data_IF_360611622293
#
_entry.id   IF_360611622293
#
_cell.length_a   1.000
_cell.length_b   1.000
_cell.length_c   1.000
_cell.angle_alpha   90.00
_cell.angle_beta   90.00
_cell.angle_gamma   90.00
#
_symmetry.space_group_name_H-M   'P 1'
#
loop_
_entity.id
_entity.type
_entity.pdbx_description
1 polymer ?
#
# COMPACT_ATOMS: atom_id res chain seq x y z
N UNK A 1 -4.61 -32.91 -5.52
CA UNK A 1 -4.98 -33.11 -4.05
C UNK A 1 -4.27 -31.37 -2.96
N UNK A 2 -5.90 -30.98 -3.45
CA UNK A 2 -6.06 -30.04 -3.04
C UNK A 2 -5.97 -30.13 -1.71
N UNK A 3 -4.99 -28.42 -1.03
CA UNK A 3 -4.85 -28.28 -0.19
C UNK A 3 -5.95 -27.25 -0.14
N UNK A 4 -6.81 -27.62 0.78
CA UNK A 4 -7.82 -26.43 1.99
C UNK A 4 -7.04 -25.60 2.07
N UNK A 5 -6.44 -24.57 1.82
CA UNK A 5 -5.93 -23.40 2.19
C UNK A 5 -7.53 -22.66 2.84
N UNK A 6 -7.08 -22.41 4.32
CA UNK A 6 -8.20 -21.84 4.97
C UNK A 6 -8.69 -20.71 4.72
N UNK A 7 -9.05 -20.20 3.41
CA UNK A 7 -8.98 -18.86 2.99
C UNK A 7 -9.90 -17.86 4.42
N UNK A 8 -9.11 -17.10 5.10
CA UNK A 8 -9.89 -16.29 5.69
C UNK A 8 -10.77 -15.28 5.27
N UNK A 9 -11.53 -15.21 5.56
CA UNK A 9 -13.26 -14.33 5.37
C UNK A 9 -12.76 -12.69 4.88
N UNK A 10 -12.91 -12.34 3.88
CA UNK A 10 -12.34 -11.19 2.74
C UNK A 10 -12.51 -10.19 4.21
N UNK A 11 -13.77 -10.01 5.25
CA UNK A 11 -14.45 -9.12 5.92
C UNK A 11 -13.23 -9.15 7.25
N UNK A 12 -12.43 -10.42 7.38
CA UNK A 12 -12.07 -10.37 8.70
C UNK A 12 -10.48 -10.37 8.27
N UNK A 13 -10.22 -10.31 7.32
CA UNK A 13 -8.92 -9.13 6.69
C UNK A 13 -8.97 -8.20 6.73
N UNK A 14 -10.10 -7.38 6.35
CA UNK A 14 -9.81 -6.00 6.44
C UNK A 14 -9.98 -5.30 7.31
N UNK A 15 -10.51 -6.22 8.70
CA UNK A 15 -10.54 -5.95 10.10
C UNK A 15 -9.04 -5.77 10.27
N UNK A 16 -8.87 -6.87 10.26
CA UNK A 16 -7.07 -7.04 10.64
C UNK A 16 -6.42 -5.67 10.25
N UNK A 17 -6.30 -5.53 8.61
CA UNK A 17 -5.80 -4.23 7.63
C UNK A 17 -6.38 -2.95 8.36
N UNK A 18 -7.31 -2.58 8.77
CA UNK A 18 -8.10 -1.50 9.42
C UNK A 18 -6.86 -1.18 10.70
N UNK A 19 -6.56 -1.98 11.29
CA UNK A 19 -5.57 -1.85 12.57
C UNK A 19 -3.47 -1.69 11.77
N UNK A 20 -3.49 -2.13 10.90
CA UNK A 20 -2.01 -2.00 10.42
C UNK A 20 -1.81 -0.34 10.12
N UNK A 21 -1.17 -0.29 10.09
CA UNK A 21 -0.22 1.31 9.40
C UNK A 21 -0.07 0.87 8.29
N UNK A 22 -0.12 2.67 7.63
CA UNK A 22 -0.13 2.30 6.18
C UNK A 22 1.17 1.80 5.45
N UNK A 23 2.47 1.65 5.90
CA UNK A 23 3.86 0.47 5.71
C UNK A 23 3.67 -0.77 5.33
N UNK A 24 2.97 -1.42 6.51
CA UNK A 24 2.49 -2.61 7.10
C UNK A 24 1.31 -2.88 5.98
N UNK A 25 0.11 -2.18 5.82
CA UNK A 25 -0.74 -2.27 4.77
C UNK A 25 -0.44 -2.64 3.06
N UNK A 26 0.45 -1.64 2.90
CA UNK A 26 1.22 -1.77 1.62
C UNK A 26 1.58 -2.95 1.35
N UNK A 27 2.59 -3.43 2.25
CA UNK A 27 3.08 -5.00 2.24
C UNK A 27 2.06 -6.31 2.36
N UNK A 28 1.29 -6.01 3.21
CA UNK A 28 0.24 -6.51 3.28
C UNK A 28 -1.01 -6.82 1.33
N UNK A 29 -0.92 -5.67 1.02
CA UNK A 29 -1.49 -5.83 -0.11
C UNK A 29 -0.38 -6.43 -1.90
N UNK A 30 0.75 -6.88 -1.03
CA UNK A 30 1.69 -7.40 -2.29
C UNK A 30 1.74 -9.07 -2.14
N UNK A 31 1.37 -9.84 -1.21
CA UNK A 31 1.00 -11.18 -0.41
C UNK A 31 0.71 -12.09 -1.32
N UNK A 32 -0.38 -11.85 -1.76
CA UNK A 32 -1.39 -12.42 -2.65
C UNK A 32 -2.71 -11.69 -3.47
N UNK A 33 -3.49 -12.49 -4.53
CA UNK A 33 -4.54 -11.93 -4.87
C UNK A 33 -5.51 -11.50 -3.82
N UNK A 34 -5.83 -12.86 -2.87
CA UNK A 34 -6.86 -12.47 -2.25
C UNK A 34 -6.52 -11.50 -1.06
N UNK A 35 -4.97 -11.18 -0.44
CA UNK A 35 -5.01 -9.78 0.60
C UNK A 35 -4.89 -8.90 -0.26
N UNK A 36 -4.67 -8.65 -2.10
CA UNK A 36 -4.51 -7.16 -2.60
C UNK A 36 -6.25 -7.04 -2.27
N UNK A 37 -7.38 -8.09 -3.12
CA UNK A 37 -8.40 -7.36 -2.86
C UNK A 37 -8.85 -7.08 -1.40
N UNK A 38 -8.55 -7.19 0.03
CA UNK A 38 -9.03 -6.66 1.33
C UNK A 38 -8.29 -5.22 1.32
N UNK A 39 -7.15 -5.72 0.73
CA UNK A 39 -6.27 -4.17 0.58
C UNK A 39 -7.11 -2.72 -0.12
N UNK A 40 -7.47 -2.91 -0.91
CA UNK A 40 -8.54 -2.34 -2.31
C UNK A 40 -9.94 -2.03 -1.37
N UNK A 41 -10.37 -2.81 -1.38
CA UNK A 41 -11.35 -2.52 -0.39
C UNK A 41 -11.71 -1.29 0.97
N UNK A 42 -10.22 -1.67 1.27
CA UNK A 42 -9.69 -0.87 2.82
C UNK A 42 -9.47 0.52 2.00
N UNK A 43 -8.98 0.77 0.94
CA UNK A 43 -8.68 2.36 0.40
C UNK A 43 -9.46 3.10 -0.45
N UNK A 44 -11.25 2.22 -0.37
CA UNK A 44 -12.10 3.23 -0.43
C UNK A 44 -12.70 4.25 0.25
N UNK A 45 -13.44 5.30 0.28
CA UNK A 45 -13.22 6.75 0.91
C UNK A 45 -14.19 6.17 1.95
N UNK A 46 -13.94 5.99 3.14
CA UNK A 46 -14.75 5.94 3.89
C UNK A 46 -14.65 4.87 5.11
N UNK A 47 -14.07 3.88 4.66
CA UNK A 47 -13.45 2.63 5.27
C UNK A 47 -11.93 2.34 6.19
N UNK A 48 -11.60 3.61 5.50
CA UNK A 48 -10.03 3.76 6.19
C UNK A 48 -10.45 4.84 7.11
N UNK A 49 -10.83 5.05 8.49
CA UNK A 49 -10.80 6.29 9.37
C UNK A 49 -10.13 6.75 10.47
N UNK A 50 -9.04 5.67 10.73
CA UNK A 50 -7.45 5.83 11.43
C UNK A 50 -7.08 7.16 11.01
N UNK A 51 -6.67 8.21 11.97
CA UNK A 51 -5.55 9.38 11.96
C UNK A 51 -4.47 8.17 11.97
N UNK A 52 -3.59 8.51 10.92
CA UNK A 52 -2.15 7.88 10.31
C UNK A 52 -0.85 8.94 10.53
N UNK A 53 -0.10 8.29 10.51
CA UNK A 53 1.01 9.37 10.88
C UNK A 53 1.38 8.89 9.51
N UNK A 54 1.43 10.11 8.32
CA UNK A 54 1.27 10.43 7.14
C UNK A 54 2.70 9.53 6.59
N UNK A 55 3.06 9.32 5.56
CA UNK A 55 3.76 8.77 4.89
C UNK A 55 4.47 9.66 3.44
N UNK A 56 5.63 9.75 3.36
CA UNK A 56 5.93 10.62 2.13
C UNK A 56 6.85 9.54 0.81
N UNK A 57 5.99 9.96 -0.29
CA UNK A 57 6.36 8.27 -0.72
C UNK A 57 7.00 10.02 -2.50
N UNK A 58 8.26 9.76 -2.84
CA UNK A 58 9.20 10.37 -3.14
C UNK A 58 10.12 9.33 -4.28
N UNK A 59 10.84 9.76 -5.47
CA UNK A 59 12.30 9.22 -6.36
C UNK A 59 12.88 10.02 -5.62
N UNK A 60 14.03 9.02 -5.92
CA UNK A 60 15.36 10.12 -5.54
C UNK A 60 16.80 9.25 -7.08
N UNK A 61 17.06 9.81 -7.09
CA UNK A 61 18.52 9.45 -8.77
C UNK A 61 19.17 8.74 -7.71
N UNK A 62 19.84 8.92 -6.34
CA UNK A 62 20.74 7.85 -5.67
C UNK A 62 19.87 6.55 -5.27
N UNK A 63 18.42 6.42 -6.05
CA UNK A 63 17.39 5.20 -5.30
C UNK A 63 17.63 4.47 -6.74
N UNK A 64 17.86 4.85 -7.70
CA UNK A 64 17.72 4.47 -9.54
C UNK A 64 16.34 4.43 -9.63
N UNK A 65 16.31 4.55 -11.12
CA UNK A 65 15.16 5.04 -12.04
C UNK A 65 13.83 4.43 -11.93
N UNK A 66 13.90 2.73 -11.12
CA UNK A 66 12.62 2.04 -11.09
C UNK A 66 12.73 1.93 -9.56
N UNK A 67 13.18 2.74 -8.53
CA UNK A 67 12.48 2.47 -7.16
C UNK A 67 12.29 3.56 -6.64
N UNK A 68 11.03 3.36 -5.58
CA UNK A 68 10.28 4.52 -5.32
C UNK A 68 10.48 4.28 -3.69
N UNK A 69 10.64 5.63 -3.24
CA UNK A 69 11.31 5.61 -1.56
C UNK A 69 9.66 6.18 -0.64
N UNK A 70 9.33 5.06 0.10
CA UNK A 70 8.35 5.26 0.70
C UNK A 70 9.02 5.91 2.51
N UNK A 71 9.21 6.80 2.91
CA UNK A 71 9.61 7.47 4.74
C UNK A 71 8.41 7.12 5.19
N UNK A 72 8.37 6.36 6.31
CA UNK A 72 7.12 6.44 7.49
C UNK A 72 7.41 7.61 8.61
N UNK A 73 6.28 8.17 8.44
CA UNK A 73 6.69 9.45 9.83
C UNK A 73 6.50 8.62 11.07
N UNK A 74 6.10 7.00 11.41
CA UNK A 74 5.85 6.74 12.33
C UNK A 74 7.09 5.96 12.74
N UNK A 75 7.70 5.10 12.21
CA UNK A 75 8.58 4.57 12.25
C UNK A 75 10.37 5.34 11.94
N UNK A 76 10.19 6.79 11.42
CA UNK A 76 11.54 7.24 10.96
C UNK A 76 12.22 6.37 10.31
N UNK A 77 11.89 6.18 9.22
CA UNK A 77 12.45 4.92 8.14
C UNK A 77 12.15 5.11 6.60
N UNK A 78 13.21 4.77 6.01
CA UNK A 78 12.70 4.51 4.66
C UNK A 78 12.67 3.51 4.08
N UNK A 79 11.69 2.79 3.49
CA UNK A 79 11.64 1.48 2.37
C UNK A 79 11.71 2.03 0.85
N UNK A 80 12.39 1.41 0.48
CA UNK A 80 12.70 1.16 -0.99
C UNK A 80 11.95 0.01 -1.60
N UNK A 81 10.96 0.18 -2.83
CA UNK A 81 9.99 -0.68 -3.27
C UNK A 81 10.33 -0.43 -4.79
N UNK A 82 10.55 -1.18 -5.28
CA UNK A 82 10.98 -1.68 -6.64
C UNK A 82 9.77 -1.84 -7.27
N UNK A 83 9.48 -0.96 -8.54
CA UNK A 83 8.32 -0.51 -9.38
C UNK A 83 8.30 -1.45 -10.61
N UNK A 84 7.29 -1.69 -11.12
CA UNK A 84 7.27 -2.21 -12.20
C UNK A 84 7.61 -0.85 -13.50
N UNK A 85 7.92 -1.30 -14.47
CA UNK A 85 8.42 -0.50 -15.89
C UNK A 85 6.83 0.63 -16.21
N UNK A 86 7.18 1.93 -16.93
CA UNK A 86 8.19 2.54 -17.10
C UNK A 86 8.20 2.97 -15.73
N UNK A 87 9.37 3.89 -15.54
CA UNK A 87 9.81 4.76 -14.19
C UNK A 87 8.83 5.87 -13.08
N UNK A 88 8.61 6.19 -12.40
CA UNK A 88 7.47 6.62 -11.89
C UNK A 88 7.58 8.32 -12.60
N UNK A 89 8.63 9.04 -12.69
CA UNK A 89 9.10 10.23 -13.33
C UNK A 89 8.56 10.27 -14.93
N UNK A 90 8.35 8.82 -15.53
CA UNK A 90 7.27 9.21 -17.03
C UNK A 90 6.36 8.69 -16.37
N UNK A 91 5.49 8.52 -15.93
CA UNK A 91 4.26 8.05 -15.58
C UNK A 91 3.06 9.22 -15.30
N UNK A 92 2.30 9.53 -15.96
CA UNK A 92 1.31 10.37 -15.67
C UNK A 92 0.46 9.72 -14.56
N UNK A 93 0.64 10.56 -13.56
CA UNK A 93 0.35 10.30 -12.06
C UNK A 93 -1.15 10.76 -12.49
N UNK A 94 -2.39 10.14 -12.61
CA UNK A 94 -4.06 10.70 -12.12
C UNK A 94 -4.20 10.93 -10.71
N UNK A 95 -3.92 11.68 -10.12
CA UNK A 95 -4.28 11.82 -8.56
C UNK A 95 -5.67 12.00 -8.54
N UNK A 96 -6.54 11.36 -7.45
CA UNK A 96 -7.92 11.95 -7.24
C UNK A 96 -7.75 13.16 -6.37
N UNK A 97 -7.78 14.24 -6.48
CA UNK A 97 -7.94 15.52 -5.71
C UNK A 97 -9.24 16.13 -5.53
N UNK A 98 -9.50 15.86 -3.79
CA UNK A 98 -10.43 16.14 -3.00
C UNK A 98 -10.62 17.51 -3.16
N UNK A 99 -11.22 18.26 -4.13
CA UNK A 99 -11.91 19.85 -3.40
C UNK A 99 -12.73 19.44 -2.63
N UNK A 100 -12.47 20.71 -1.21
CA UNK A 100 -13.47 20.23 -0.30
C UNK A 100 -14.34 21.87 -0.50
#
# INVERSE_FOLDING_TARGET
>A
MEGASRDLPQDILTDIFATLEIPDLVRAGSVCSSWRSAYSRLLLPGHYRRPQMPCLLYTSESAGESVACLYSLAEKRTYKLTLPGPPISSRHLIGSSHHR
#
